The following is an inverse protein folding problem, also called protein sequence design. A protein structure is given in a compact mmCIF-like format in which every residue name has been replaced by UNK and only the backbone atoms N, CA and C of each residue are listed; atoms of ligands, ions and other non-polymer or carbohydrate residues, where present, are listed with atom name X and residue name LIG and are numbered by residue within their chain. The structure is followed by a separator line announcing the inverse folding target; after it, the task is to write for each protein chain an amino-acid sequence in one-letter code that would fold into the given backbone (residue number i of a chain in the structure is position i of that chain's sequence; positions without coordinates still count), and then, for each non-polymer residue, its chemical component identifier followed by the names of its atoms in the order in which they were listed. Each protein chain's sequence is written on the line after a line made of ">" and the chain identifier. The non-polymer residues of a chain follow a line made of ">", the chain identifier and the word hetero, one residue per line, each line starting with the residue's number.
data_IF_692378438642
#
_entry.id   IF_692378438642
#
_cell.length_a   1.000
_cell.length_b   1.000
_cell.length_c   1.000
_cell.angle_alpha   90.00
_cell.angle_beta   90.00
_cell.angle_gamma   90.00
#
_symmetry.space_group_name_H-M   'P 1'
#
loop_
_entity.id
_entity.type
_entity.pdbx_description
1 polymer ?
#
# COMPACT_ATOMS: atom_id res chain seq x y z
N UNK A 1 -55.29 -25.41 1.09
CA UNK A 1 -55.39 -24.13 1.75
C UNK A 1 -53.94 -23.27 2.35
N UNK A 2 -53.99 -24.25 3.75
CA UNK A 2 -53.00 -23.99 4.54
C UNK A 2 -51.68 -24.27 3.99
N UNK A 3 -51.58 -25.33 3.32
CA UNK A 3 -49.97 -25.62 2.94
C UNK A 3 -49.28 -24.98 1.78
N UNK A 4 -50.42 -24.12 1.00
CA UNK A 4 -50.11 -22.67 0.35
C UNK A 4 -48.94 -21.29 1.18
N UNK A 5 -50.62 -21.14 2.27
CA UNK A 5 -49.45 -20.20 3.07
C UNK A 5 -48.79 -20.25 3.79
N UNK A 6 -48.57 -22.03 4.37
CA UNK A 6 -47.41 -22.40 4.96
C UNK A 6 -45.83 -22.02 3.96
N UNK A 7 -46.27 -22.60 2.38
CA UNK A 7 -45.08 -22.53 1.70
C UNK A 7 -44.54 -21.06 1.69
N UNK A 8 -45.86 -19.94 1.82
CA UNK A 8 -45.35 -18.42 1.50
C UNK A 8 -44.46 -17.80 2.55
N UNK A 9 -44.45 -18.72 4.09
CA UNK A 9 -44.12 -18.43 4.89
C UNK A 9 -42.91 -19.07 5.27
N UNK A 10 -42.76 -20.24 4.90
CA UNK A 10 -41.70 -20.89 4.67
C UNK A 10 -40.11 -19.87 4.02
N UNK A 11 -40.69 -19.58 2.88
CA UNK A 11 -39.75 -18.90 2.14
C UNK A 11 -39.25 -17.85 2.34
N UNK A 12 -39.99 -16.57 3.04
CA UNK A 12 -39.39 -15.54 3.42
C UNK A 12 -37.88 -15.36 4.68
N UNK A 13 -38.21 -16.47 5.02
CA UNK A 13 -36.84 -16.74 6.16
C UNK A 13 -35.74 -17.20 5.11
N UNK A 14 -35.96 -17.82 4.53
CA UNK A 14 -35.10 -18.51 3.90
C UNK A 14 -34.09 -17.05 2.75
N UNK A 15 -35.11 -16.69 1.80
CA UNK A 15 -34.16 -15.48 1.10
C UNK A 15 -34.07 -14.56 2.30
N UNK A 16 -34.60 -13.90 3.25
CA UNK A 16 -33.96 -13.16 4.30
C UNK A 16 -32.16 -13.65 4.86
N UNK A 17 -32.36 -14.97 5.24
CA UNK A 17 -30.90 -15.63 5.68
C UNK A 17 -29.82 -15.58 4.13
N UNK A 18 -30.67 -15.61 2.75
CA UNK A 18 -29.45 -15.51 2.20
C UNK A 18 -29.32 -14.04 1.91
N UNK A 19 -30.12 -13.24 1.91
CA UNK A 19 -30.03 -11.50 1.59
C UNK A 19 -28.56 -11.23 3.09
N UNK A 20 -29.17 -11.97 4.11
CA UNK A 20 -28.12 -11.67 4.88
C UNK A 20 -26.83 -12.24 5.00
N UNK A 21 -26.57 -13.61 4.51
CA UNK A 21 -25.16 -14.05 3.97
C UNK A 21 -24.22 -13.06 3.10
N UNK A 22 -25.11 -12.86 1.90
CA UNK A 22 -24.80 -12.19 0.35
C UNK A 22 -24.29 -11.00 1.13
N UNK A 23 -24.72 -10.27 1.99
CA UNK A 23 -24.48 -8.96 2.47
C UNK A 23 -23.47 -9.17 3.35
N UNK A 24 -23.53 -10.14 4.23
CA UNK A 24 -22.17 -10.73 4.73
C UNK A 24 -20.68 -10.81 4.71
N UNK A 25 -21.18 -11.33 3.25
CA UNK A 25 -19.64 -12.10 1.88
C UNK A 25 -19.49 -10.86 1.88
N UNK A 26 -20.08 -9.69 1.14
CA UNK A 26 -19.91 -8.71 0.60
C UNK A 26 -18.71 -7.76 1.34
N UNK A 27 -19.40 -7.89 2.63
CA UNK A 27 -19.12 -7.28 3.52
C UNK A 27 -17.53 -7.52 4.00
N UNK A 28 -17.57 -9.16 3.94
CA UNK A 28 -16.35 -9.77 4.55
C UNK A 28 -14.71 -9.17 3.66
N UNK A 29 -15.48 -9.18 1.87
CA UNK A 29 -14.67 -9.03 1.07
C UNK A 29 -14.30 -7.82 0.78
N UNK A 30 -14.54 -7.15 0.60
CA UNK A 30 -14.30 -5.39 1.06
C UNK A 30 -13.23 -4.99 2.45
N UNK A 31 -13.54 -5.89 3.26
CA UNK A 31 -12.71 -6.04 4.71
C UNK A 31 -11.51 -6.49 4.49
N UNK A 32 -11.78 -7.92 3.20
CA UNK A 32 -10.32 -8.09 3.42
C UNK A 32 -9.40 -7.64 1.90
N UNK A 33 -10.00 -6.70 1.54
CA UNK A 33 -9.66 -5.83 0.16
C UNK A 33 -8.99 -4.81 0.79
N UNK A 34 -9.23 -4.53 2.17
CA UNK A 34 -8.34 -3.15 2.75
C UNK A 34 -6.77 -3.32 3.28
N UNK A 35 -6.53 -2.78 2.34
CA UNK A 35 -4.82 -2.66 2.38
C UNK A 35 -4.60 -1.23 2.74
N UNK A 36 -3.22 -1.93 3.88
CA UNK A 36 -2.59 -0.34 4.71
C UNK A 36 -1.31 -0.82 4.80
N UNK A 37 -0.35 0.22 4.33
CA UNK A 37 1.30 0.04 4.42
C UNK A 37 1.37 1.06 5.72
N UNK A 38 2.24 0.33 6.04
CA UNK A 38 3.24 0.96 7.25
C UNK A 38 4.49 0.81 7.22
N UNK A 39 5.17 2.05 7.26
CA UNK A 39 6.42 2.59 7.29
C UNK A 39 7.36 2.98 9.02
N UNK A 40 8.22 2.22 8.98
CA UNK A 40 8.49 2.22 10.12
C UNK A 40 10.35 2.67 9.63
N UNK A 41 11.00 4.04 9.82
CA UNK A 41 12.20 4.61 9.63
C UNK A 41 12.94 3.76 10.95
N UNK A 42 14.32 3.29 11.20
CA UNK A 42 14.81 3.08 12.59
C UNK A 42 16.35 2.87 11.89
N UNK A 43 17.02 3.57 12.25
CA UNK A 43 18.54 2.92 12.00
C UNK A 43 19.42 2.81 10.91
N UNK A 44 18.64 3.89 9.92
CA UNK A 44 18.97 3.70 8.55
C UNK A 44 18.42 2.75 7.53
N UNK A 45 17.34 2.36 8.51
CA UNK A 45 16.57 1.23 7.56
C UNK A 45 15.38 1.86 7.41
N UNK A 46 14.57 1.41 6.43
CA UNK A 46 12.75 1.57 6.20
C UNK A 46 12.28 0.65 6.28
N UNK A 47 11.54 -0.04 7.14
CA UNK A 47 10.59 -1.31 7.36
C UNK A 47 9.45 -1.12 6.79
N UNK A 48 8.43 -1.66 5.68
CA UNK A 48 7.32 -1.23 5.06
C UNK A 48 6.30 -2.98 5.97
N UNK A 49 5.69 -2.80 6.50
CA UNK A 49 4.42 -3.78 6.78
C UNK A 49 3.08 -3.52 6.17
N UNK A 50 2.31 -4.67 5.90
CA UNK A 50 1.41 -4.55 4.85
C UNK A 50 0.26 -5.04 6.10
N UNK A 51 -0.91 -4.10 5.96
CA UNK A 51 -1.32 -4.37 7.22
C UNK A 51 -2.86 -5.12 6.63
N UNK A 52 -3.35 -6.53 6.35
CA UNK A 52 -4.51 -6.57 6.41
C UNK A 52 -5.82 -6.46 7.15
N UNK A 53 -6.30 -6.10 7.00
CA UNK A 53 -8.13 -5.94 7.82
C UNK A 53 -7.90 -5.41 9.31
N UNK A 54 -7.14 -4.41 9.58
CA UNK A 54 -6.52 -3.85 10.79
C UNK A 54 -5.89 -4.51 11.69
N UNK A 55 -6.13 -5.92 11.33
CA UNK A 55 -5.60 -6.86 12.26
C UNK A 55 -4.00 -7.86 11.93
N UNK A 56 -3.95 -8.47 10.82
CA UNK A 56 -3.03 -8.78 10.30
C UNK A 56 -1.35 -8.06 9.67
N UNK A 57 -0.71 -8.37 10.27
CA UNK A 57 0.40 -7.54 10.10
C UNK A 57 1.58 -8.18 9.42
N UNK A 58 2.18 -7.95 7.81
CA UNK A 58 2.79 -8.94 7.38
C UNK A 58 4.22 -8.01 6.95
N UNK A 59 5.37 -8.51 7.52
CA UNK A 59 6.52 -7.33 7.09
C UNK A 59 6.59 -7.93 5.60
N UNK A 60 6.79 -6.83 4.50
CA UNK A 60 7.00 -6.96 2.89
C UNK A 60 8.44 -7.16 2.96
N UNK A 61 9.19 -5.99 3.04
CA UNK A 61 10.47 -5.75 2.80
C UNK A 61 11.10 -4.38 3.76
N UNK A 62 12.25 -4.79 3.89
CA UNK A 62 13.53 -3.55 4.76
C UNK A 62 14.44 -2.94 3.43
N UNK A 63 14.32 -1.91 3.90
CA UNK A 63 14.79 -0.83 2.63
C UNK A 63 16.38 -0.39 3.35
N UNK A 64 17.39 -0.60 3.10
CA UNK A 64 18.44 0.12 3.23
C UNK A 64 18.69 1.31 3.18
N UNK A 65 18.69 2.55 3.73
CA UNK A 65 19.12 3.91 3.35
C UNK A 65 20.40 4.29 2.72
N UNK A 66 21.28 3.11 3.58
CA UNK A 66 22.74 3.42 3.18
C UNK A 66 23.19 3.76 1.36
N UNK A 67 21.86 2.87 0.60
CA UNK A 67 22.30 2.74 -0.56
C UNK A 67 21.16 3.60 -1.47
N UNK A 68 20.00 4.57 -0.34
CA UNK A 68 19.40 5.56 -1.26
C UNK A 68 20.21 6.41 -2.10
N UNK A 69 19.86 6.52 -3.45
CA UNK A 69 20.34 7.97 -4.29
C UNK A 69 19.45 9.24 -4.23
N UNK A 70 17.87 9.03 -3.61
CA UNK A 70 17.10 10.27 -3.63
C UNK A 70 15.92 9.74 -3.65
N UNK A 71 14.95 10.49 -3.15
CA UNK A 71 13.38 10.10 -2.78
C UNK A 71 12.73 11.49 -3.69
N UNK A 72 11.86 11.48 -4.75
CA UNK A 72 10.67 12.37 -5.17
C UNK A 72 9.65 11.91 -5.79
N UNK A 73 9.51 13.09 -5.89
CA UNK A 73 7.31 12.72 -5.60
C UNK A 73 7.39 12.07 -7.20
N UNK A 74 6.13 11.51 -6.94
CA UNK A 74 5.45 10.52 -7.74
C UNK A 74 5.54 11.60 -9.14
N UNK A 75 5.51 11.01 -10.42
CA UNK A 75 5.40 11.89 -11.89
C UNK A 75 6.23 13.02 -11.50
N UNK A 76 7.25 13.23 -11.10
CA UNK A 76 8.20 14.51 -11.16
C UNK A 76 9.29 13.95 -12.58
N UNK A 77 10.03 14.87 -12.94
CA UNK A 77 10.83 15.24 -14.09
C UNK A 77 12.26 14.11 -14.01
N UNK A 78 12.34 13.95 -12.87
CA UNK A 78 13.51 12.98 -11.96
C UNK A 78 13.04 11.65 -12.08
N UNK A 79 12.01 11.20 -12.13
CA UNK A 79 11.18 9.79 -11.95
C UNK A 79 11.63 9.26 -13.52
N UNK A 80 11.07 10.64 -14.75
CA UNK A 80 10.93 9.98 -15.93
C UNK A 80 12.17 9.49 -16.52
N UNK A 81 13.12 10.18 -16.42
CA UNK A 81 14.55 9.77 -16.85
C UNK A 81 15.08 8.58 -16.17
N UNK A 82 14.80 8.26 -15.23
CA UNK A 82 15.28 7.00 -14.34
C UNK A 82 14.50 5.53 -15.08
N UNK A 83 13.18 6.09 -15.51
CA UNK A 83 12.55 4.77 -16.19
C UNK A 83 12.69 3.94 -17.51
N UNK A 84 13.64 5.43 -18.08
CA UNK A 84 14.19 4.90 -19.23
C UNK A 84 15.86 3.98 -19.24
N UNK A 85 16.05 3.73 -17.89
CA UNK A 85 17.52 2.63 -17.83
C UNK A 85 16.89 1.47 -17.04
N UNK A 86 17.45 0.12 -18.10
CA UNK A 86 16.93 -1.00 -18.23
C UNK A 86 16.98 -1.81 -16.91
N UNK A 87 17.63 -1.98 -16.05
CA UNK A 87 17.69 -2.89 -14.86
C UNK A 87 17.08 -2.14 -13.75
N UNK A 88 16.03 -2.46 -13.36
CA UNK A 88 15.14 -1.81 -12.33
C UNK A 88 13.78 -2.69 -11.63
N UNK A 89 13.87 -2.83 -10.53
CA UNK A 89 12.82 -3.41 -9.50
C UNK A 89 11.99 -2.46 -8.93
N UNK A 90 10.93 -2.68 -9.26
CA UNK A 90 9.83 -1.17 -8.94
C UNK A 90 8.54 -2.14 -7.95
N UNK A 91 8.75 -1.53 -6.67
CA UNK A 91 7.95 -2.04 -5.85
C UNK A 91 6.95 -0.74 -5.36
N UNK A 92 5.82 -0.46 -5.34
CA UNK A 92 4.86 -0.24 -5.08
C UNK A 92 3.79 -0.85 -3.44
N UNK A 93 4.29 0.08 -2.88
CA UNK A 93 3.98 0.09 -1.47
C UNK A 93 3.39 1.57 -0.84
N UNK A 94 2.65 1.92 -1.65
CA UNK A 94 1.57 3.67 -1.57
C UNK A 94 0.28 2.74 -1.43
N UNK A 95 -0.42 3.76 -1.05
CA UNK A 95 -1.79 4.03 -0.45
C UNK A 95 -2.19 4.06 -2.31
N UNK A 96 -3.19 3.70 -2.72
CA UNK A 96 -3.80 3.54 -4.25
C UNK A 96 -4.66 4.31 -4.64
N UNK A 97 -5.43 5.32 -3.18
CA UNK A 97 -6.31 6.20 -3.87
C UNK A 97 -5.88 7.42 -3.92
N UNK A 98 -4.33 7.98 -3.57
CA UNK A 98 -4.01 9.34 -3.51
C UNK A 98 -2.57 9.04 -4.08
N UNK A 99 -2.40 9.45 -5.46
CA UNK A 99 -0.96 9.29 -6.17
C UNK A 99 0.09 10.80 -5.79
N UNK A 100 -1.25 11.65 -5.48
CA UNK A 100 -0.41 12.89 -5.72
C UNK A 100 0.52 12.81 -4.06
N UNK A 101 0.22 12.22 -3.36
CA UNK A 101 1.03 12.42 -1.76
C UNK A 101 2.06 11.23 -1.87
N UNK A 102 1.85 10.64 -3.31
CA UNK A 102 2.89 9.37 -3.05
C UNK A 102 4.70 10.50 -3.55
N UNK A 103 5.67 9.70 -3.00
CA UNK A 103 6.93 9.38 -3.42
C UNK A 103 7.68 8.07 -4.14
N UNK A 104 8.54 8.69 -4.36
CA UNK A 104 9.78 7.34 -4.93
C UNK A 104 11.05 7.36 -4.76
N UNK A 105 11.20 6.95 -3.46
CA UNK A 105 12.76 6.25 -2.86
C UNK A 105 13.64 5.67 -4.09
N UNK A 106 14.56 6.15 -4.46
CA UNK A 106 15.39 5.36 -5.66
C UNK A 106 17.07 4.96 -5.30
N UNK A 107 16.95 3.28 -4.77
CA UNK A 107 18.30 3.04 -4.45
C UNK A 107 19.11 2.20 -5.16
N UNK A 108 20.39 1.85 -4.94
CA UNK A 108 21.21 1.13 -5.75
C UNK A 108 21.53 -0.36 -5.36
N UNK A 109 21.35 -1.58 -5.99
CA UNK A 109 22.12 -2.41 -5.62
C UNK A 109 23.35 -2.90 -5.74
N UNK A 110 23.88 -3.87 -4.83
CA UNK A 110 25.74 -4.04 -5.42
C UNK A 110 25.70 -4.77 -6.39
N UNK A 111 24.87 -4.55 -7.70
CA UNK A 111 24.67 -5.64 -8.61
C UNK A 111 24.57 -4.35 -9.46
N UNK A 112 24.45 -3.17 -9.63
CA UNK A 112 24.38 -2.18 -10.40
C UNK A 112 22.65 -1.91 -10.63
N UNK A 113 21.67 -2.67 -10.19
CA UNK A 113 20.05 -2.88 -10.17
C UNK A 113 19.79 -1.49 -9.60
N UNK A 114 19.16 -0.96 -10.37
CA UNK A 114 17.89 0.06 -9.71
C UNK A 114 16.67 -0.57 -8.81
N UNK A 115 16.56 0.23 -7.96
CA UNK A 115 15.50 -0.36 -7.30
C UNK A 115 14.33 0.96 -6.57
N UNK A 116 13.53 0.84 -7.17
CA UNK A 116 12.31 2.03 -6.99
C UNK A 116 11.52 1.45 -5.98
N UNK A 117 10.89 2.42 -4.81
CA UNK A 117 9.94 2.00 -3.94
C UNK A 117 9.02 2.88 -3.93
N UNK A 118 7.84 2.87 -4.38
CA UNK A 118 6.74 4.18 -4.28
C UNK A 118 5.85 3.83 -2.83
N UNK A 119 5.86 4.94 -2.11
CA UNK A 119 5.58 4.60 -1.03
C UNK A 119 4.38 6.60 -0.55
N UNK A 120 4.12 6.38 0.76
CA UNK A 120 3.12 7.14 0.42
C UNK A 120 3.65 7.62 1.83
N UNK A 121 4.51 8.50 2.24
CA UNK A 121 5.02 8.39 3.91
C UNK A 121 4.03 9.94 4.07
N UNK A 122 3.43 9.63 5.76
CA UNK A 122 2.99 10.57 6.23
C UNK A 122 3.76 12.07 6.67
N UNK A 123 2.93 13.11 7.42
CA UNK A 123 4.09 14.21 7.47
C UNK A 123 4.93 14.17 8.00
N UNK A 124 5.41 13.38 9.75
CA UNK A 124 6.06 13.03 10.71
C UNK A 124 7.22 11.82 9.73
N UNK A 125 7.19 11.34 9.27
CA UNK A 125 8.25 10.64 8.23
C UNK A 125 8.54 11.34 7.48
N UNK A 126 8.15 12.20 6.53
CA UNK A 126 8.44 12.84 5.59
C UNK A 126 9.51 13.83 6.38
N UNK A 127 9.21 14.43 7.42
CA UNK A 127 10.19 15.58 8.09
C UNK A 127 11.20 14.24 8.79
N UNK A 128 10.98 13.09 9.19
CA UNK A 128 12.23 12.66 9.55
C UNK A 128 13.03 12.31 8.55
N UNK A 129 12.89 11.94 7.18
CA UNK A 129 13.28 12.21 6.38
C UNK A 129 14.70 13.10 5.60
N UNK A 130 13.92 14.03 5.64
CA UNK A 130 14.54 14.88 5.15
C UNK A 130 15.42 16.09 6.28
N UNK A 131 15.55 15.38 7.53
CA UNK A 131 15.96 15.68 8.81
C UNK A 131 17.49 15.06 8.52
N UNK A 132 17.67 13.73 8.01
CA UNK A 132 18.60 12.71 7.93
C UNK A 132 19.21 12.93 6.55
N UNK A 133 18.21 13.19 5.57
CA UNK A 133 18.60 13.61 4.14
C UNK A 133 18.67 14.38 3.34
N UNK A 134 18.58 15.54 3.83
CA UNK A 134 18.36 16.97 3.38
C UNK A 134 18.50 17.49 1.87
N UNK A 135 19.71 16.46 1.23
CA UNK A 135 20.04 16.66 0.04
C UNK A 135 19.53 15.70 -1.11
N UNK A 136 18.95 14.69 -0.48
CA UNK A 136 18.17 13.41 -1.28
C UNK A 136 16.95 13.28 -1.32
N UNK A 137 15.84 14.48 -0.36
CA UNK A 137 14.48 14.29 -0.85
C UNK A 137 14.30 15.37 -1.99
N UNK A 138 13.85 15.47 -2.36
CA UNK A 138 13.30 16.60 -3.89
C UNK A 138 11.58 16.82 -3.66
N UNK A 139 11.61 17.72 -3.47
CA UNK A 139 10.09 17.76 -3.22
C UNK A 139 9.06 18.53 -4.78
N UNK A 140 9.76 19.02 -5.10
CA UNK A 140 9.55 19.63 -6.62
C UNK A 140 9.25 18.84 -8.14
#
# INVERSE_FOLDING_TARGET
>A
YSSAASDVYKRQPVVLLCDLAAGFVIYFVFRNTSVEFEYDYFGGELTVDKILNRAKRKRLRIFDFAKLDYIAKYGSERMTRLEEHGNSVYYNYSAHDIREDSYVAVFHNDEKATVFLEFSPNEELLAVLKKYYPRKVYED
#
